data_IF_608516198911
#
_entry.id   IF_608516198911
#
_cell.length_a   1.000
_cell.length_b   1.000
_cell.length_c   1.000
_cell.angle_alpha   90.00
_cell.angle_beta   90.00
_cell.angle_gamma   90.00
#
_symmetry.space_group_name_H-M   'P 1'
#
loop_
_entity.id
_entity.type
_entity.pdbx_description
1 polymer ?
#
# COMPACT_ATOMS: atom_id res chain seq x y z
N UNK A 1 51.09 7.95 -63.79
CA UNK A 1 50.04 7.23 -63.03
C UNK A 1 50.96 6.80 -61.60
N UNK A 2 50.53 7.80 -60.91
CA UNK A 2 51.34 7.31 -59.67
C UNK A 2 50.69 5.64 -59.39
N UNK A 3 51.42 5.31 -58.73
CA UNK A 3 51.30 4.13 -57.34
C UNK A 3 52.76 3.34 -56.96
N UNK A 4 53.07 4.14 -55.69
CA UNK A 4 54.73 3.80 -54.86
C UNK A 4 53.34 2.52 -54.04
N UNK A 5 54.07 1.48 -54.01
CA UNK A 5 53.56 0.76 -53.19
C UNK A 5 54.16 1.04 -51.04
N UNK A 6 53.39 0.79 -50.48
CA UNK A 6 53.88 1.26 -49.12
C UNK A 6 54.31 0.02 -48.10
N UNK A 7 55.65 0.66 -47.60
CA UNK A 7 56.16 0.10 -46.69
C UNK A 7 55.25 -0.31 -45.62
N UNK A 8 55.45 -1.70 -44.56
CA UNK A 8 54.44 -1.35 -43.73
C UNK A 8 55.73 -0.98 -42.01
N UNK A 9 55.48 -0.28 -41.42
CA UNK A 9 55.93 0.16 -40.30
C UNK A 9 54.89 0.04 -39.26
N UNK A 10 55.28 -0.65 -38.17
CA UNK A 10 54.57 -1.30 -37.01
C UNK A 10 55.44 -0.19 -36.18
N UNK A 11 54.70 0.65 -35.65
CA UNK A 11 55.13 1.87 -34.30
C UNK A 11 53.97 0.90 -32.74
N UNK A 12 54.70 0.31 -31.83
CA UNK A 12 54.10 0.34 -30.43
C UNK A 12 54.70 1.73 -29.55
N UNK A 13 53.19 2.60 -29.73
CA UNK A 13 52.86 3.29 -28.36
C UNK A 13 52.43 2.74 -27.16
N UNK A 14 53.55 2.86 -26.36
CA UNK A 14 52.88 2.33 -24.55
C UNK A 14 52.48 3.90 -24.46
N UNK A 15 51.14 3.73 -24.45
CA UNK A 15 51.18 5.09 -23.64
C UNK A 15 51.08 4.67 -22.03
N UNK A 16 52.19 5.64 -21.25
CA UNK A 16 52.04 5.58 -19.65
C UNK A 16 50.56 5.90 -19.17
N UNK A 17 50.46 5.64 -18.22
CA UNK A 17 49.41 5.50 -17.66
C UNK A 17 48.98 6.80 -17.20
N UNK A 18 47.59 7.24 -17.53
CA UNK A 18 46.44 8.82 -17.32
C UNK A 18 46.11 8.04 -16.09
N UNK A 19 46.42 8.66 -14.83
CA UNK A 19 45.86 8.62 -13.49
C UNK A 19 44.34 9.19 -14.00
N UNK A 20 43.29 8.09 -14.05
CA UNK A 20 41.81 8.59 -13.87
C UNK A 20 41.97 8.86 -11.93
N UNK A 21 41.72 10.37 -12.36
CA UNK A 21 41.13 11.07 -11.26
C UNK A 21 39.75 10.15 -10.74
N UNK A 22 39.87 9.44 -9.55
CA UNK A 22 38.44 8.82 -8.91
C UNK A 22 37.93 10.15 -9.12
N UNK A 23 37.25 10.45 -9.77
CA UNK A 23 35.73 11.40 -8.90
C UNK A 23 35.40 10.45 -8.39
N UNK A 24 35.20 11.00 -7.00
CA UNK A 24 34.12 10.55 -6.27
C UNK A 24 32.81 11.10 -6.56
N UNK A 25 31.89 10.44 -7.63
CA UNK A 25 30.47 10.55 -7.89
C UNK A 25 29.93 10.85 -6.08
N UNK A 26 30.14 12.03 -5.41
CA UNK A 26 29.06 11.95 -4.59
C UNK A 26 27.86 11.97 -4.92
N UNK A 27 27.06 10.31 -5.30
CA UNK A 27 26.27 10.35 -5.31
C UNK A 27 25.24 10.61 -4.48
N UNK A 28 24.50 12.20 -4.53
CA UNK A 28 23.73 12.76 -3.88
C UNK A 28 22.71 11.86 -3.53
N UNK A 29 22.32 11.24 -2.14
CA UNK A 29 21.79 10.08 -1.24
C UNK A 29 20.32 10.80 -1.73
N UNK A 30 19.43 10.28 -2.77
CA UNK A 30 18.11 10.27 -2.69
C UNK A 30 17.28 10.78 -1.20
N UNK A 31 17.22 11.73 -0.81
CA UNK A 31 15.97 12.28 0.19
C UNK A 31 14.92 11.79 -0.30
N UNK A 32 13.87 11.16 0.42
CA UNK A 32 12.93 10.40 0.05
C UNK A 32 12.10 11.46 1.62
N UNK A 33 10.84 11.54 1.36
CA UNK A 33 9.64 12.66 2.36
C UNK A 33 9.84 12.10 3.35
N UNK A 34 10.12 12.71 4.77
CA UNK A 34 10.11 11.85 5.67
C UNK A 34 8.22 11.35 6.00
N UNK A 35 7.83 10.25 6.76
CA UNK A 35 6.41 10.27 6.50
C UNK A 35 5.67 10.71 7.35
N UNK A 36 6.47 11.81 8.80
CA UNK A 36 5.80 12.63 9.93
C UNK A 36 5.82 14.11 9.36
N UNK A 37 6.41 14.37 8.04
CA UNK A 37 5.89 15.85 7.30
C UNK A 37 5.27 15.75 6.41
N UNK A 38 4.60 14.50 6.26
CA UNK A 38 3.17 14.35 5.17
C UNK A 38 1.88 15.16 6.08
N UNK A 39 0.98 14.90 5.34
CA UNK A 39 -0.43 16.01 5.02
C UNK A 39 -1.47 15.31 6.50
N UNK A 40 -0.95 13.97 6.47
CA UNK A 40 -1.57 12.83 6.67
C UNK A 40 -0.86 11.86 7.37
N UNK A 41 -1.77 11.24 8.65
CA UNK A 41 -0.64 10.39 8.98
C UNK A 41 -0.56 8.85 8.64
N UNK A 42 0.84 7.95 8.83
CA UNK A 42 1.09 6.62 8.45
C UNK A 42 0.77 5.74 9.67
N UNK A 43 0.35 4.51 9.71
CA UNK A 43 0.35 4.12 10.82
C UNK A 43 1.76 2.68 10.83
N UNK A 44 2.96 3.27 11.09
CA UNK A 44 4.17 2.68 11.16
C UNK A 44 4.75 2.13 12.20
N UNK A 45 5.49 1.37 12.03
CA UNK A 45 5.80 0.63 13.52
C UNK A 45 6.69 1.36 14.07
N UNK A 46 6.79 1.62 15.64
CA UNK A 46 8.09 2.25 16.60
C UNK A 46 8.99 2.19 16.04
N UNK A 47 9.81 1.25 15.45
CA UNK A 47 11.21 1.46 15.30
C UNK A 47 11.79 2.09 13.95
N UNK A 48 10.53 2.18 12.76
CA UNK A 48 10.60 3.30 12.14
C UNK A 48 10.85 4.53 12.57
N UNK A 49 10.41 5.04 13.73
CA UNK A 49 10.47 6.10 14.81
C UNK A 49 11.88 6.23 15.57
N UNK A 50 12.65 5.16 15.23
CA UNK A 50 13.95 5.12 16.29
C UNK A 50 14.61 5.77 15.73
N UNK A 51 15.55 6.67 15.98
CA UNK A 51 16.41 7.73 15.56
C UNK A 51 17.33 6.97 14.81
N UNK A 52 18.11 5.68 15.84
CA UNK A 52 19.09 5.20 15.34
C UNK A 52 19.01 3.85 13.99
N UNK A 53 17.75 3.66 13.79
CA UNK A 53 17.16 2.89 12.91
C UNK A 53 17.63 3.42 11.34
N UNK A 54 18.42 4.29 11.19
CA UNK A 54 18.70 5.20 9.47
C UNK A 54 18.13 4.47 8.56
N UNK A 55 18.52 2.88 8.21
CA UNK A 55 18.41 2.10 6.96
C UNK A 55 16.88 2.29 7.04
N UNK A 56 16.37 1.70 8.14
CA UNK A 56 14.99 1.35 8.24
C UNK A 56 13.92 2.32 7.57
N UNK A 57 14.38 3.68 8.00
CA UNK A 57 13.42 4.79 8.22
C UNK A 57 13.80 5.35 6.73
N UNK A 58 15.05 5.26 6.03
CA UNK A 58 15.25 5.60 4.71
C UNK A 58 14.30 4.41 3.50
N UNK A 59 14.68 3.13 3.95
CA UNK A 59 13.82 2.13 3.36
C UNK A 59 12.33 2.42 3.21
N UNK A 60 11.81 2.52 4.27
CA UNK A 60 10.12 2.72 4.41
C UNK A 60 9.38 4.42 3.80
N UNK A 61 10.40 5.46 4.24
CA UNK A 61 10.22 6.45 2.74
C UNK A 61 10.67 6.21 1.96
N UNK A 62 11.61 5.70 1.08
CA UNK A 62 11.64 4.55 0.02
C UNK A 62 9.75 4.55 -0.39
N UNK A 63 10.07 3.60 -0.08
CA UNK A 63 8.59 2.79 -0.63
C UNK A 63 7.16 2.88 -0.13
N UNK A 64 7.13 4.59 1.08
CA UNK A 64 5.97 4.93 0.83
C UNK A 64 5.66 6.10 0.00
N UNK A 65 7.25 6.99 -0.24
CA UNK A 65 7.12 7.50 -1.80
C UNK A 65 6.82 6.79 -2.48
N UNK A 66 7.28 5.98 -3.17
CA UNK A 66 7.34 5.31 -4.22
C UNK A 66 5.39 4.46 -4.43
N UNK A 67 4.78 4.26 -3.68
CA UNK A 67 3.34 3.77 -3.00
C UNK A 67 2.67 4.77 -3.57
N UNK A 68 2.81 6.66 -3.01
CA UNK A 68 1.82 7.67 -3.67
C UNK A 68 1.92 7.63 -4.91
N UNK A 69 3.66 7.36 -5.86
CA UNK A 69 3.14 8.20 -7.12
C UNK A 69 2.40 7.29 -7.71
N UNK A 70 2.06 6.17 -7.78
CA UNK A 70 0.93 5.19 -8.48
C UNK A 70 -0.27 6.34 -8.33
N UNK A 71 -1.33 6.09 -9.58
CA UNK A 71 -2.90 6.99 -9.87
C UNK A 71 -3.37 5.84 -9.07
N UNK A 72 -4.42 6.50 -7.92
CA UNK A 72 -5.11 5.82 -7.20
C UNK A 72 -6.72 5.97 -7.96
N UNK A 73 -7.70 4.98 -8.27
CA UNK A 73 -9.47 5.29 -8.37
C UNK A 73 -9.91 5.04 -6.34
N UNK A 74 -10.99 6.37 -6.47
CA UNK A 74 -11.88 6.23 -5.07
C UNK A 74 -12.49 4.55 -5.27
N UNK A 75 -12.54 3.48 -4.38
CA UNK A 75 -13.15 2.02 -4.13
C UNK A 75 -14.64 2.57 -4.59
N UNK A 76 -15.51 3.59 -4.01
CA UNK A 76 -16.54 4.00 -3.89
C UNK A 76 -17.55 5.14 -5.56
N UNK A 77 -17.23 4.42 -6.53
CA UNK A 77 -18.27 5.02 -7.59
C UNK A 77 -19.73 4.95 -7.98
N UNK A 78 -20.40 6.15 -8.35
CA UNK A 78 -21.86 5.59 -9.50
C UNK A 78 -21.54 5.42 -10.67
N UNK A 79 -22.20 4.92 -11.49
CA UNK A 79 -22.46 4.54 -12.23
C UNK A 79 -21.87 5.33 -13.68
N UNK A 80 -21.54 6.77 -13.40
CA UNK A 80 -21.20 8.36 -13.75
C UNK A 80 -19.72 8.62 -13.78
N UNK A 81 -18.73 7.09 -12.90
CA UNK A 81 -17.45 7.75 -12.11
C UNK A 81 -17.66 8.37 -11.22
N UNK A 82 -18.24 9.01 -10.55
CA UNK A 82 -18.48 10.22 -9.53
C UNK A 82 -18.28 8.85 -8.26
N UNK A 83 -17.80 9.76 -6.91
CA UNK A 83 -17.46 9.16 -5.63
C UNK A 83 -18.93 9.27 -5.76
N UNK A 84 -19.32 8.23 -5.19
CA UNK A 84 -20.74 7.91 -4.67
C UNK A 84 -21.05 8.58 -3.59
N UNK A 85 -22.10 9.14 -2.92
CA UNK A 85 -22.55 9.86 -1.51
C UNK A 85 -22.51 8.93 -0.88
N UNK A 86 -21.42 9.09 0.05
CA UNK A 86 -20.97 8.32 1.46
C UNK A 86 -20.89 9.18 2.86
N UNK A 87 -20.63 8.58 4.25
CA UNK A 87 -20.38 8.99 5.39
C UNK A 87 -19.52 8.15 5.57
N UNK A 88 -18.57 9.00 6.42
CA UNK A 88 -17.52 8.39 7.21
C UNK A 88 -18.46 8.17 8.96
N UNK A 89 -17.93 6.93 9.08
CA UNK A 89 -18.70 6.63 10.32
C UNK A 89 -17.37 6.18 11.69
N UNK A 90 -15.80 5.73 10.71
CA UNK A 90 -15.35 5.62 11.70
C UNK A 90 -14.01 5.61 10.34
N UNK A 91 -13.14 7.08 10.51
CA UNK A 91 -11.84 7.43 9.86
C UNK A 91 -10.27 6.76 9.96
N UNK A 92 -9.65 6.89 9.39
CA UNK A 92 -8.52 6.01 9.68
C UNK A 92 -7.83 6.80 10.97
N UNK A 93 -7.55 5.86 12.15
CA UNK A 93 -6.86 6.39 13.37
C UNK A 93 -7.51 6.58 14.40
N UNK A 94 -9.01 6.80 13.95
CA UNK A 94 -9.94 6.45 15.23
C UNK A 94 -9.64 5.95 16.04
N UNK A 95 -9.57 6.34 17.42
CA UNK A 95 -10.25 5.14 18.44
C UNK A 95 -11.04 4.68 19.07
N UNK A 96 -10.64 2.97 19.25
CA UNK A 96 -12.07 2.08 19.13
C UNK A 96 -11.51 1.40 20.80
N UNK A 97 -12.57 1.25 21.16
CA UNK A 97 -13.16 0.55 22.52
C UNK A 97 -13.27 1.48 23.40
N UNK A 98 -13.04 0.51 24.87
CA UNK A 98 -13.08 1.57 26.05
C UNK A 98 -12.11 2.91 26.40
N UNK A 99 -13.09 3.60 26.12
CA UNK A 99 -11.77 4.94 26.16
C UNK A 99 -11.81 5.63 25.36
N UNK A 100 -11.71 4.76 23.78
CA UNK A 100 -10.90 5.54 22.36
C UNK A 100 -9.56 5.18 22.64
N UNK A 101 -9.10 4.77 23.57
CA UNK A 101 -7.58 4.64 23.48
C UNK A 101 -6.92 2.76 23.64
N UNK A 102 -7.82 2.33 23.62
CA UNK A 102 -7.77 0.75 22.80
C UNK A 102 -6.97 0.78 21.70
N UNK A 103 -7.69 0.54 20.73
CA UNK A 103 -7.40 0.59 19.03
C UNK A 103 -7.53 1.61 18.49
N UNK A 104 -6.58 1.23 17.10
CA UNK A 104 -6.81 2.78 16.46
C UNK A 104 -7.44 2.08 15.16
N UNK A 105 -8.46 2.60 14.20
CA UNK A 105 -8.94 2.28 13.14
C UNK A 105 -8.13 2.42 12.13
N UNK A 106 -7.31 1.24 11.62
CA UNK A 106 -6.46 1.07 10.33
C UNK A 106 -7.45 1.22 9.04
N UNK A 107 -8.24 1.73 8.88
CA UNK A 107 -9.22 2.03 7.84
C UNK A 107 -9.78 2.74 7.75
N UNK A 108 -10.68 3.24 6.75
CA UNK A 108 -11.58 3.95 6.19
C UNK A 108 -13.43 3.41 6.25
N UNK A 109 -14.26 3.45 6.83
CA UNK A 109 -15.58 2.97 6.57
C UNK A 109 -16.37 3.66 6.18
N UNK A 110 -16.44 3.10 4.88
CA UNK A 110 -17.48 4.31 3.87
C UNK A 110 -19.18 3.49 3.62
N UNK A 111 -19.75 4.66 4.25
CA UNK A 111 -21.26 4.15 4.56
C UNK A 111 -21.67 4.78 3.42
N UNK A 112 -22.48 4.49 2.22
CA UNK A 112 -23.23 4.50 1.21
C UNK A 112 -24.61 5.60 1.80
N UNK A 113 -24.96 6.40 1.13
CA UNK A 113 -26.60 6.98 1.72
C UNK A 113 -27.25 5.77 0.88
N UNK A 114 -27.33 5.15 -0.15
CA UNK A 114 -28.08 4.15 -0.90
C UNK A 114 -27.23 3.12 -0.82
N UNK A 115 -26.99 1.69 0.18
CA UNK A 115 -26.60 0.75 -0.17
C UNK A 115 -26.87 -0.37 -1.35
N UNK A 116 -27.87 0.15 -2.11
CA UNK A 116 -28.20 -1.02 -3.35
C UNK A 116 -28.10 -0.06 -4.41
N UNK A 117 -27.41 1.36 -4.29
CA UNK A 117 -26.85 1.55 -5.58
C UNK A 117 -24.96 1.78 -5.53
N UNK A 118 -24.68 0.89 -5.40
CA UNK A 118 -23.07 1.32 -5.27
C UNK A 118 -22.30 0.34 -5.87
N UNK A 119 -21.40 0.59 -6.53
CA UNK A 119 -20.68 -0.37 -7.57
C UNK A 119 -19.27 0.04 -6.19
N UNK A 120 -18.46 -0.97 -6.32
CA UNK A 120 -16.92 -1.15 -6.10
C UNK A 120 -15.91 -0.93 -7.30
N UNK A 121 -14.91 -0.72 -7.30
CA UNK A 121 -13.83 -0.52 -8.13
C UNK A 121 -12.34 -0.40 -7.62
N UNK A 122 -11.49 -1.27 -8.10
CA UNK A 122 -10.49 -1.46 -7.87
C UNK A 122 -9.67 0.13 -7.74
N UNK A 123 -8.95 0.28 -6.77
CA UNK A 123 -8.50 1.37 -6.27
C UNK A 123 -7.16 1.40 -7.33
N UNK A 124 -6.20 0.42 -7.69
CA UNK A 124 -5.00 0.09 -8.75
C UNK A 124 -5.25 -0.99 -9.17
N UNK A 125 -4.15 -1.22 -10.43
CA UNK A 125 -3.44 -2.32 -10.86
C UNK A 125 -3.62 -3.68 -9.59
N UNK A 126 -3.60 -4.29 -9.89
CA UNK A 126 -3.10 -5.12 -8.97
C UNK A 126 -3.77 -7.27 -9.28
N UNK A 127 -3.35 -7.85 -8.40
CA UNK A 127 -3.56 -9.36 -8.10
C UNK A 127 -4.88 -9.04 -7.61
N UNK A 128 -5.98 -10.11 -7.74
CA UNK A 128 -7.01 -10.20 -6.86
C UNK A 128 -6.83 -11.22 -5.64
N UNK A 129 -7.36 -11.91 -4.50
CA UNK A 129 -7.69 -12.61 -3.69
C UNK A 129 -8.64 -12.77 -2.81
N UNK A 130 -9.70 -13.49 -3.15
CA UNK A 130 -11.04 -13.28 -1.89
C UNK A 130 -11.01 -14.36 -0.56
N UNK A 131 -11.44 -14.04 0.32
CA UNK A 131 -11.40 -14.67 1.20
C UNK A 131 -13.01 -14.35 1.79
N UNK A 132 -13.95 -15.87 2.12
CA UNK A 132 -15.03 -15.91 2.39
C UNK A 132 -14.93 -16.49 4.23
N UNK A 133 -16.29 -16.46 4.70
CA UNK A 133 -16.38 -16.96 5.84
C UNK A 133 -15.50 -16.32 7.18
N UNK A 134 -15.10 -15.31 6.84
CA UNK A 134 -14.46 -14.69 7.76
C UNK A 134 -15.28 -13.75 8.92
N UNK A 135 -15.11 -14.26 10.17
CA UNK A 135 -15.85 -14.09 11.49
C UNK A 135 -16.12 -12.51 12.39
N UNK A 136 -15.24 -11.96 10.99
CA UNK A 136 -15.30 -10.35 11.49
C UNK A 136 -16.24 -9.39 10.30
N UNK A 137 -15.51 -10.30 9.66
CA UNK A 137 -15.93 -9.19 7.35
C UNK A 137 -16.83 -9.99 6.83
N UNK A 138 -17.42 -11.58 6.95
CA UNK A 138 -17.89 -11.97 6.79
C UNK A 138 -16.97 -12.90 5.04
N UNK A 139 -17.31 -11.46 4.18
CA UNK A 139 -16.32 -11.61 3.00
C UNK A 139 -15.25 -10.47 3.12
N UNK A 140 -14.21 -10.35 2.68
CA UNK A 140 -13.23 -9.62 1.72
C UNK A 140 -12.95 -10.04 0.64
N UNK A 141 -12.28 -9.26 -0.01
CA UNK A 141 -10.72 -9.18 -1.30
C UNK A 141 -9.44 -8.50 -0.88
N UNK A 142 -8.37 -8.94 -1.23
CA UNK A 142 -7.15 -8.40 -1.52
C UNK A 142 -7.16 -7.91 -2.79
N UNK A 143 -6.14 -6.69 -3.00
CA UNK A 143 -6.31 -6.11 -3.76
C UNK A 143 -4.29 -5.84 -4.51
N UNK A 144 -3.12 -6.60 -4.76
CA UNK A 144 -2.01 -6.41 -4.66
C UNK A 144 -1.08 -6.11 -5.95
N UNK A 145 -0.26 -5.25 -5.43
CA UNK A 145 0.48 -4.38 -6.26
C UNK A 145 1.83 -4.26 -5.78
N UNK A 146 3.09 -4.50 -6.94
CA UNK A 146 4.42 -5.04 -6.62
C UNK A 146 4.67 -2.37 -6.88
N UNK A 147 5.17 -2.77 -5.76
CA UNK A 147 5.97 -1.08 -5.71
C UNK A 147 7.15 -1.10 -6.31
N UNK A 148 7.82 -0.36 -7.28
CA UNK A 148 8.71 -0.62 -8.21
C UNK A 148 9.58 1.22 -8.00
N UNK A 149 10.83 0.99 -7.86
CA UNK A 149 12.18 1.95 -7.50
C UNK A 149 11.53 2.63 -9.16
N UNK A 150 12.44 3.26 -9.26
CA UNK A 150 12.88 4.30 -10.71
C UNK A 150 13.82 3.43 -11.69
N UNK A 151 14.51 2.37 -10.86
CA UNK A 151 14.98 1.53 -12.13
C UNK A 151 14.14 -0.01 -12.40
N UNK A 152 13.02 0.43 -12.02
CA UNK A 152 12.06 -1.11 -12.19
C UNK A 152 12.63 -1.78 -11.18
N UNK A 153 12.96 -1.66 -9.87
CA UNK A 153 13.01 -2.86 -9.14
C UNK A 153 12.44 -3.35 -8.05
N UNK A 154 11.47 -4.29 -7.51
CA UNK A 154 10.73 -4.50 -6.81
C UNK A 154 11.06 -3.77 -5.31
N UNK A 155 10.26 -3.36 -4.82
CA UNK A 155 11.08 -3.35 -3.38
C UNK A 155 10.09 -3.26 -2.21
N UNK A 156 8.83 -3.61 -2.87
CA UNK A 156 7.67 -4.16 -1.33
C UNK A 156 6.31 -4.16 -2.43
N UNK A 157 5.69 -3.91 -1.90
CA UNK A 157 3.49 -3.75 -2.61
C UNK A 157 2.90 -3.57 -1.97
N UNK A 158 1.81 -3.21 -2.51
CA UNK A 158 0.94 -2.17 -1.35
C UNK A 158 -0.24 -3.37 -1.88
N UNK A 159 -1.02 -3.24 -0.76
CA UNK A 159 -2.71 -4.46 -0.50
C UNK A 159 -3.26 -3.55 -0.26
N UNK A 160 -4.16 -3.39 -0.86
CA UNK A 160 -5.77 -3.03 -0.39
C UNK A 160 -6.63 -3.70 -0.26
N UNK A 161 -7.56 -3.80 1.19
CA UNK A 161 -8.43 -4.83 1.07
C UNK A 161 -9.76 -4.21 1.06
N UNK A 162 -10.88 -4.61 1.01
CA UNK A 162 -12.20 -4.32 0.25
C UNK A 162 -12.85 -5.10 1.32
N UNK A 163 -13.34 -4.43 2.69
CA UNK A 163 -14.02 -5.75 3.96
C UNK A 163 -15.30 -4.87 3.56
N UNK A 164 -16.65 -6.17 4.18
CA UNK A 164 -17.72 -6.27 3.93
C UNK A 164 -18.49 -6.18 3.08
N UNK A 165 -18.31 -6.86 1.97
CA UNK A 165 -18.49 -7.32 0.50
C UNK A 165 -19.27 -7.98 0.96
N UNK A 166 -20.10 -8.37 0.09
CA UNK A 166 -20.94 -9.90 -0.48
C UNK A 166 -20.91 -10.69 -1.42
N UNK A 167 -19.54 -11.28 -1.76
CA UNK A 167 -19.39 -12.12 -2.89
C UNK A 167 -20.27 -13.70 -2.93
N UNK A 168 -21.43 -14.11 -2.26
CA UNK A 168 -21.90 -14.91 -2.79
C UNK A 168 -22.99 -14.32 -3.95
N UNK A 169 -23.71 -13.05 -3.13
CA UNK A 169 -24.15 -12.02 -4.62
C UNK A 169 -23.73 -11.66 -5.43
N UNK A 170 -22.15 -11.08 -5.78
CA UNK A 170 -21.47 -10.72 -6.44
C UNK A 170 -21.12 -12.26 -7.39
N UNK A 171 -20.90 -13.52 -7.13
CA UNK A 171 -21.32 -14.77 -7.70
C UNK A 171 -22.36 -14.73 -8.42
N UNK A 172 -23.45 -15.00 -8.05
CA UNK A 172 -24.75 -15.01 -8.57
C UNK A 172 -24.67 -14.40 -9.31
N UNK A 173 -24.15 -12.89 -9.76
CA UNK A 173 -23.70 -11.97 -10.94
C UNK A 173 -22.90 -12.04 -11.99
N UNK A 174 -22.20 -13.57 -11.24
CA UNK A 174 -20.92 -14.00 -12.48
C UNK A 174 -19.26 -13.46 -12.59
N UNK A 175 -19.43 -12.71 -11.03
CA UNK A 175 -18.41 -11.83 -10.58
C UNK A 175 -17.29 -12.87 -9.85
N UNK A 176 -16.54 -13.03 -10.67
CA UNK A 176 -15.69 -14.36 -9.87
C UNK A 176 -14.07 -14.11 -10.25
N UNK A 177 -13.84 -13.29 -9.21
CA UNK A 177 -12.33 -12.32 -9.56
C UNK A 177 -11.33 -12.91 -8.52
N UNK A 178 -11.09 -14.31 -8.14
CA UNK A 178 -10.28 -15.10 -7.18
C UNK A 178 -9.26 -15.26 -8.29
N UNK A 179 -8.09 -14.70 -8.08
CA UNK A 179 -6.47 -15.09 -8.35
C UNK A 179 -6.73 -14.15 -10.04
N UNK A 180 -7.29 -13.59 -10.46
CA UNK A 180 -7.59 -12.58 -11.65
C UNK A 180 -6.72 -11.30 -11.14
N UNK A 181 -5.91 -10.84 -12.14
CA UNK A 181 -5.38 -9.14 -12.49
C UNK A 181 -6.41 -8.60 -13.09
N UNK A 182 -6.87 -7.44 -11.72
CA UNK A 182 -7.88 -6.39 -12.46
C UNK A 182 -6.87 -5.14 -12.64
N UNK A 183 -7.54 -4.16 -13.50
CA UNK A 183 -6.94 -2.85 -14.07
C UNK A 183 -7.89 -2.40 -12.48
N UNK A 184 -7.55 -0.78 -12.43
CA UNK A 184 -8.18 0.32 -11.61
C UNK A 184 -8.80 0.48 -12.83
N UNK A 185 -10.15 1.09 -11.51
CA UNK A 185 -11.17 1.44 -12.21
C UNK A 185 -11.99 0.50 -12.98
N UNK A 186 -11.61 -0.58 -12.50
CA UNK A 186 -12.61 -2.22 -13.16
C UNK A 186 -13.33 -2.77 -11.70
N UNK A 187 -14.79 -3.13 -12.06
CA UNK A 187 -15.52 -2.80 -11.13
C UNK A 187 -15.35 -4.80 -10.17
N UNK A 188 -15.11 -4.93 -8.79
CA UNK A 188 -14.06 -5.86 -8.23
C UNK A 188 -15.75 -6.50 -7.55
N UNK A 189 -16.91 -5.32 -6.97
CA UNK A 189 -18.16 -5.73 -6.46
C UNK A 189 -19.24 -4.74 -6.34
N UNK A 190 -20.55 -5.46 -6.24
CA UNK A 190 -21.51 -4.43 -6.02
C UNK A 190 -22.47 -4.57 -5.00
N UNK A 191 -22.22 -5.48 -3.90
CA UNK A 191 -22.96 -5.79 -3.00
C UNK A 191 -21.64 -5.74 -1.48
N UNK A 192 -22.85 -4.80 -0.89
CA UNK A 192 -22.28 -4.61 0.70
C UNK A 192 -22.66 -5.91 1.18
N UNK A 193 -22.21 -5.86 2.82
CA UNK A 193 -22.68 -7.26 3.56
C UNK A 193 -23.52 -6.07 4.63
N UNK A 194 -24.82 -5.97 4.48
CA UNK A 194 -26.08 -5.91 5.27
C UNK A 194 -25.90 -6.08 6.70
N UNK A 195 -25.03 -7.29 7.61
CA UNK A 195 -25.70 -7.71 8.30
C UNK A 195 -24.29 -7.52 9.70
N UNK A 196 -23.57 -6.35 9.31
CA UNK A 196 -22.77 -5.81 10.37
C UNK A 196 -23.22 -5.06 11.12
N UNK A 197 -22.42 -4.47 12.66
CA UNK A 197 -23.31 -3.81 13.38
C UNK A 197 -23.54 -2.35 12.89
N UNK A 198 -23.15 -1.80 12.37
CA UNK A 198 -22.68 -0.90 11.92
C UNK A 198 -23.46 0.01 10.51
N UNK A 199 -24.54 -1.42 10.31
CA UNK A 199 -25.08 -1.30 8.50
C UNK A 199 -24.24 -1.60 7.80
N UNK A 200 -24.60 -1.83 6.48
CA UNK A 200 -24.01 -1.40 5.13
C UNK A 200 -22.35 -0.90 5.01
N UNK A 201 -21.49 -1.11 4.87
CA UNK A 201 -20.77 -0.35 4.14
C UNK A 201 -19.29 -1.53 4.04
N UNK A 202 -18.34 -0.24 2.92
CA UNK A 202 -17.26 -0.93 3.11
C UNK A 202 -16.05 0.04 3.96
N UNK A 203 -15.47 -1.68 4.92
CA UNK A 203 -14.24 -1.53 5.44
C UNK A 203 -13.35 -1.08 4.18
N UNK A 204 -12.17 -0.23 4.13
CA UNK A 204 -11.24 -0.21 3.08
C UNK A 204 -10.28 -0.22 3.87
N UNK A 205 -8.81 -0.87 3.58
CA UNK A 205 -7.46 -0.84 4.23
C UNK A 205 -6.70 -0.31 3.27
N UNK A 206 -5.33 0.38 3.58
CA UNK A 206 -4.57 0.70 2.45
C UNK A 206 -2.88 -0.23 3.33
N UNK A 207 -2.38 -1.36 3.42
CA UNK A 207 -1.63 -1.98 3.70
C UNK A 207 -0.29 -1.76 2.87
N UNK A 208 1.03 -1.66 3.37
CA UNK A 208 2.57 -1.81 2.76
C UNK A 208 3.27 -2.60 3.52
N UNK A 209 4.18 -3.54 2.44
CA UNK A 209 5.13 -4.25 2.56
C UNK A 209 6.14 -4.10 1.70
N UNK A 210 7.31 -4.76 2.71
CA UNK A 210 8.63 -4.77 2.29
C UNK A 210 9.06 -6.04 1.61
N UNK A 211 9.92 -6.40 1.22
CA UNK A 211 10.24 -7.23 0.21
C UNK A 211 10.83 -8.66 1.32
N UNK A 212 11.62 -7.81 2.67
CA UNK A 212 11.86 -8.86 3.44
C UNK A 212 10.73 -8.77 4.41
N UNK A 213 9.48 -8.94 4.28
CA UNK A 213 8.50 -9.11 5.27
C UNK A 213 7.39 -9.96 4.93
N UNK A 214 7.21 -11.36 6.04
CA UNK A 214 6.47 -11.85 5.50
C UNK A 214 4.40 -11.96 6.26
N UNK A 215 4.14 -10.80 6.39
CA UNK A 215 3.39 -10.39 6.26
C UNK A 215 2.00 -10.99 5.74
N UNK A 216 1.10 -11.73 6.20
CA UNK A 216 -0.17 -12.11 4.83
C UNK A 216 -1.32 -10.87 5.30
N UNK A 217 -1.93 -11.30 4.04
CA UNK A 217 -2.94 -10.62 3.14
C UNK A 217 -4.40 -10.70 4.01
N UNK A 218 -4.24 -11.43 5.26
CA UNK A 218 -5.37 -11.92 6.17
C UNK A 218 -5.54 -10.82 7.23
N UNK A 219 -6.94 -11.11 7.84
CA UNK A 219 -7.43 -10.03 8.50
C UNK A 219 -6.94 -10.40 9.93
N UNK A 220 -7.12 -8.29 10.52
CA UNK A 220 -6.37 -8.50 12.04
C UNK A 220 -7.91 -9.12 12.98
N UNK A 221 -7.35 -10.16 13.81
CA UNK A 221 -8.31 -10.79 14.82
C UNK A 221 -7.91 -10.31 16.68
N UNK A 222 -8.64 -9.40 16.67
CA UNK A 222 -8.74 -8.68 18.34
C UNK A 222 -8.40 -9.58 19.20
N UNK A 223 -8.24 -11.08 19.29
CA UNK A 223 -7.67 -11.73 20.43
C UNK A 223 -5.96 -12.42 20.45
N UNK A 224 -5.55 -12.41 21.27
CA UNK A 224 -4.19 -12.52 21.61
C UNK A 224 -3.06 -12.55 20.45
N UNK A 225 -2.25 -11.63 20.95
CA UNK A 225 -0.36 -12.42 21.02
C UNK A 225 -0.31 -11.34 21.58
N UNK A 226 0.95 -11.81 22.37
CA UNK A 226 1.94 -11.05 23.54
C UNK A 226 3.14 -10.40 23.04
N UNK A 227 2.54 -9.74 22.11
CA UNK A 227 3.38 -8.99 21.16
C UNK A 227 2.99 -7.80 20.72
N UNK A 228 2.43 -6.67 21.67
CA UNK A 228 2.29 -5.65 20.88
C UNK A 228 2.80 -4.59 20.98
N UNK A 229 3.34 -3.68 20.74
CA UNK A 229 3.94 -2.59 20.53
C UNK A 229 3.68 -1.38 21.01
N UNK A 230 4.33 -0.72 21.76
CA UNK A 230 4.22 0.87 21.74
C UNK A 230 3.78 2.00 21.06
N UNK A 231 3.59 2.79 21.23
CA UNK A 231 3.03 4.08 20.47
C UNK A 231 4.53 4.92 19.51
N UNK A 232 3.95 5.57 18.37
CA UNK A 232 5.07 5.68 17.19
C UNK A 232 5.00 7.08 17.62
N UNK A 233 4.19 8.19 17.99
CA UNK A 233 4.23 9.58 18.58
C UNK A 233 2.99 10.21 19.04
N UNK A 234 2.58 10.14 19.96
CA UNK A 234 1.12 10.31 20.79
C UNK A 234 0.02 9.54 21.55
N UNK A 235 -1.13 9.48 21.54
CA UNK A 235 -1.80 8.43 21.89
C UNK A 235 -2.59 7.11 20.57
N UNK A 236 -1.46 6.26 20.89
CA UNK A 236 -1.99 5.18 18.72
C UNK A 236 -2.02 3.66 19.74
N UNK A 237 -3.08 3.78 20.50
CA UNK A 237 -2.89 1.86 20.84
C UNK A 237 -3.19 0.57 20.82
N UNK A 238 -3.25 0.44 19.24
CA UNK A 238 -3.16 -0.71 18.46
C UNK A 238 -3.06 -0.38 17.09
N UNK A 239 -1.68 -0.17 16.30
CA UNK A 239 -1.82 -0.86 15.01
C UNK A 239 -0.79 -2.06 15.44
N UNK A 240 -1.21 -3.32 14.88
CA UNK A 240 -0.17 -4.52 15.01
C UNK A 240 1.31 -4.41 14.92
N UNK A 241 2.20 -5.15 15.46
CA UNK A 241 3.67 -5.10 15.28
C UNK A 241 4.10 -5.93 16.23
N UNK A 242 5.41 -6.65 15.55
CA UNK A 242 6.92 -7.03 15.62
C UNK A 242 7.65 -6.58 14.79
N UNK A 243 8.69 -6.32 14.94
CA UNK A 243 10.15 -6.28 14.40
C UNK A 243 9.79 -7.36 13.29
N UNK A 244 9.18 -8.58 13.58
CA UNK A 244 9.36 -9.94 12.49
C UNK A 244 8.64 -10.18 11.77
N UNK A 245 7.40 -9.06 11.81
CA UNK A 245 6.39 -9.11 11.01
C UNK A 245 6.05 -8.18 9.64
N UNK A 246 6.13 -6.96 9.90
CA UNK A 246 6.57 -6.03 8.89
C UNK A 246 5.30 -5.75 7.88
N UNK A 247 5.07 -5.05 8.26
CA UNK A 247 4.24 -4.05 7.24
C UNK A 247 3.36 -3.19 8.05
N UNK A 248 3.08 -1.92 6.88
CA UNK A 248 2.66 -0.17 7.44
C UNK A 248 1.13 -0.01 7.31
N UNK A 249 0.39 0.33 7.99
CA UNK A 249 -0.87 1.18 7.29
C UNK A 249 -0.14 2.33 6.84
N UNK A 250 -0.47 2.54 5.56
CA UNK A 250 -0.82 3.88 5.01
C UNK A 250 -2.30 4.63 5.26
N UNK A 251 -2.56 5.70 5.44
CA UNK A 251 -3.70 6.69 5.37
C UNK A 251 -4.27 6.68 3.79
N UNK A 252 -5.49 6.11 3.83
CA UNK A 252 -6.08 6.29 2.42
C UNK A 252 -6.15 7.94 1.46
N UNK A 253 -5.96 8.70 2.36
CA UNK A 253 -6.12 10.09 1.72
C UNK A 253 -4.44 10.38 1.35
N UNK A 254 -3.86 9.62 1.54
CA UNK A 254 -2.47 10.08 1.39
C UNK A 254 -2.20 9.20 -0.16
N UNK A 255 -3.18 8.99 -0.82
CA UNK A 255 -3.45 8.17 -2.24
C UNK A 255 -4.39 8.58 -2.64
N UNK A 256 -4.81 10.01 -2.32
CA UNK A 256 -6.41 10.56 -3.10
C UNK A 256 -7.41 9.80 -2.94
N UNK A 257 -7.70 8.47 -2.16
CA UNK A 257 -9.07 7.99 -1.58
C UNK A 257 -9.37 8.69 -0.60
N UNK A 258 -9.34 9.83 -0.15
CA UNK A 258 -9.97 10.12 0.87
C UNK A 258 -10.81 11.14 0.44
N UNK A 259 -12.39 10.82 1.29
CA UNK A 259 -13.50 12.18 1.52
C UNK A 259 -13.72 13.21 0.40
#
# INVERSE_FOLDING_TARGET
MNQTSLALFLAILIFSGCDKKETDDLTQQVTYEVNEDGDYPDFLTPHYYNINATDLRNDINKLVHFARLNDYNHPFENENDEIAAHSTKREFGVGIGMSDTSQHHPAIDLHPTNPTNIVMYAAHNGLIKTYRDSPKYRHYLSLTSEIKDTDNNIIGKIVTIYAHIDLDLDNSESLQLDGQYINKGEVISKNLYSGTMGGAHLHFETRIYRNSETGNEDFYYWQNSENHTTRSSGVWSYGYWTNDLGYGFMDPVNLGIGL
#
